data_IF_280395063407
#
_entry.id   IF_280395063407
#
_cell.length_a   1.000
_cell.length_b   1.000
_cell.length_c   1.000
_cell.angle_alpha   90.00
_cell.angle_beta   90.00
_cell.angle_gamma   90.00
#
_symmetry.space_group_name_H-M   'P 1'
#
loop_
_entity.id
_entity.type
_entity.pdbx_description
1 polymer ?
#
# COMPACT_ATOMS: atom_id res chain seq x y z
N UNK A 1 -21.48 28.00 34.05
CA UNK A 1 -21.97 27.00 33.05
C UNK A 1 -20.16 26.63 32.37
N UNK A 2 -20.45 25.06 33.04
CA UNK A 2 -19.00 24.72 32.37
C UNK A 2 -19.20 23.99 31.19
N UNK A 3 -19.10 24.04 29.98
CA UNK A 3 -18.98 22.95 28.87
C UNK A 3 -17.79 21.73 28.82
N UNK A 4 -18.67 20.68 29.35
CA UNK A 4 -17.76 19.13 28.77
C UNK A 4 -17.40 19.07 27.50
N UNK A 5 -16.50 19.61 27.25
CA UNK A 5 -15.66 18.95 25.88
C UNK A 5 -15.69 17.63 25.66
N UNK A 6 -16.72 16.82 24.75
CA UNK A 6 -17.03 15.55 24.62
C UNK A 6 -15.43 14.56 24.18
N UNK A 7 -14.75 14.00 24.33
CA UNK A 7 -14.02 13.45 24.62
C UNK A 7 -14.03 12.42 23.55
N UNK A 8 -13.09 12.67 22.38
CA UNK A 8 -12.72 12.20 20.94
C UNK A 8 -12.13 11.15 21.05
N UNK A 9 -13.35 10.26 21.21
CA UNK A 9 -12.59 8.84 21.13
C UNK A 9 -12.26 8.17 19.75
N UNK A 10 -11.02 8.63 19.36
CA UNK A 10 -11.09 8.26 17.91
C UNK A 10 -10.22 6.79 18.28
N UNK A 11 -10.71 5.75 17.46
CA UNK A 11 -10.63 4.39 17.76
C UNK A 11 -9.51 4.25 16.47
N UNK A 12 -8.39 3.82 16.83
CA UNK A 12 -7.36 3.70 16.21
C UNK A 12 -7.55 2.39 15.08
N UNK A 13 -8.07 1.02 15.50
CA UNK A 13 -8.61 0.45 14.70
C UNK A 13 -8.94 0.71 12.66
N UNK A 14 -9.94 1.24 13.39
CA UNK A 14 -10.86 2.19 12.01
C UNK A 14 -10.25 2.49 11.41
N UNK A 15 -8.73 3.04 11.09
CA UNK A 15 -7.86 4.04 10.69
C UNK A 15 -6.54 2.84 10.46
N UNK A 16 -6.63 1.58 10.78
CA UNK A 16 -5.28 1.02 10.26
C UNK A 16 -5.56 0.36 8.78
N UNK A 17 -6.28 0.66 8.20
CA UNK A 17 -6.32 0.53 6.36
C UNK A 17 -6.16 1.67 5.62
N UNK A 18 -6.41 3.26 6.67
CA UNK A 18 -5.50 4.57 6.04
C UNK A 18 -4.34 4.60 6.46
N UNK A 19 -3.76 3.92 7.05
CA UNK A 19 -2.84 4.00 7.83
C UNK A 19 -1.15 3.71 6.91
N UNK A 20 -1.67 3.44 5.69
CA UNK A 20 -0.35 3.82 4.52
C UNK A 20 0.26 5.13 4.40
N UNK A 21 0.45 5.65 5.12
CA UNK A 21 0.60 7.23 5.81
C UNK A 21 2.38 7.24 4.94
N UNK A 22 2.84 7.19 3.75
CA UNK A 22 3.76 7.41 3.00
C UNK A 22 3.87 8.92 3.78
N UNK A 23 5.02 9.16 4.30
CA UNK A 23 5.63 10.12 4.90
C UNK A 23 5.39 11.63 3.79
N UNK A 24 4.41 12.51 4.17
CA UNK A 24 4.86 14.03 3.30
C UNK A 24 5.51 14.65 2.97
N UNK A 25 6.48 15.18 3.57
CA UNK A 25 7.72 15.27 3.75
C UNK A 25 9.05 14.75 3.21
N UNK A 26 10.03 15.47 2.54
CA UNK A 26 10.83 14.95 2.24
C UNK A 26 11.99 14.43 2.90
N UNK A 27 12.23 14.77 3.72
CA UNK A 27 13.30 14.50 5.18
C UNK A 27 12.68 12.88 5.30
N UNK A 28 11.42 13.12 5.90
CA UNK A 28 10.63 11.69 6.09
C UNK A 28 11.32 10.62 5.65
N UNK A 29 10.57 10.72 4.16
CA UNK A 29 10.50 10.06 2.76
C UNK A 29 11.56 10.05 2.56
N UNK A 30 12.81 10.16 2.86
CA UNK A 30 14.30 10.27 2.63
C UNK A 30 14.59 8.73 3.96
N UNK A 31 14.72 9.10 4.74
CA UNK A 31 14.58 8.31 6.47
C UNK A 31 14.33 6.76 6.02
N UNK A 32 12.48 6.87 5.57
CA UNK A 32 11.71 5.67 5.35
C UNK A 32 12.49 4.92 3.84
N UNK A 33 12.86 6.01 3.32
CA UNK A 33 13.56 5.00 1.53
C UNK A 33 15.01 4.93 2.33
N UNK A 34 15.58 5.03 2.70
CA UNK A 34 16.93 4.03 3.55
C UNK A 34 16.98 3.11 4.17
N UNK A 35 15.89 3.26 5.86
CA UNK A 35 15.67 2.24 6.75
C UNK A 35 14.85 0.58 5.66
N UNK A 36 14.10 1.04 4.71
CA UNK A 36 13.55 0.04 3.72
C UNK A 36 14.74 -0.57 2.80
N UNK A 37 15.09 0.07 2.50
CA UNK A 37 15.95 -0.54 1.52
C UNK A 37 17.56 -0.25 1.32
N UNK A 38 18.15 -1.37 1.29
CA UNK A 38 19.79 -1.47 1.68
C UNK A 38 20.42 -0.68 1.11
N UNK A 39 20.34 -0.38 -0.32
CA UNK A 39 21.11 0.51 -1.11
C UNK A 39 20.55 1.87 -1.39
N UNK A 40 19.28 2.11 -0.80
CA UNK A 40 19.16 3.19 -0.58
C UNK A 40 19.63 4.49 0.08
N UNK A 41 20.64 4.28 0.79
CA UNK A 41 21.35 5.45 0.66
C UNK A 41 22.04 6.25 0.10
N UNK A 42 22.73 4.99 -1.17
CA UNK A 42 23.88 5.25 -2.23
C UNK A 42 23.01 5.97 -3.30
N UNK A 43 21.58 5.36 -3.48
CA UNK A 43 20.64 5.99 -4.45
C UNK A 43 20.01 7.67 -3.78
N UNK A 44 20.02 7.86 -2.85
CA UNK A 44 19.66 9.10 -2.23
C UNK A 44 20.64 10.10 -2.56
N UNK A 45 22.19 9.56 -2.47
CA UNK A 45 23.38 10.01 -2.48
C UNK A 45 23.04 10.54 -4.03
N UNK A 46 23.39 9.53 -4.89
CA UNK A 46 23.66 9.64 -6.46
C UNK A 46 21.75 10.88 -6.64
N UNK A 47 21.05 11.06 -5.91
CA UNK A 47 19.69 12.05 -6.55
C UNK A 47 20.20 13.74 -6.48
N UNK A 48 21.05 13.51 -4.99
CA UNK A 48 21.32 14.78 -4.40
C UNK A 48 22.41 15.66 -5.48
N UNK A 49 23.19 14.88 -6.66
CA UNK A 49 23.98 15.04 -7.53
C UNK A 49 23.09 15.84 -8.35
N UNK A 50 22.17 15.71 -8.88
CA UNK A 50 21.15 16.19 -9.66
C UNK A 50 19.93 17.31 -9.34
N UNK A 51 20.41 18.50 -9.07
CA UNK A 51 19.84 19.75 -9.00
C UNK A 51 18.44 19.91 -9.43
N UNK A 52 17.96 19.43 -10.75
CA UNK A 52 16.51 19.51 -11.35
C UNK A 52 15.89 18.40 -11.13
N UNK A 53 15.65 17.24 -9.92
CA UNK A 53 15.27 16.43 -9.71
C UNK A 53 13.84 16.29 -8.57
N UNK A 54 12.96 16.00 -9.06
CA UNK A 54 11.62 15.90 -8.12
C UNK A 54 12.09 14.98 -6.89
N UNK A 55 12.80 14.55 -6.12
CA UNK A 55 13.44 13.52 -4.86
C UNK A 55 12.04 13.04 -4.33
N UNK A 56 11.31 14.05 -4.19
CA UNK A 56 9.89 13.07 -3.36
C UNK A 56 8.76 12.62 -4.20
N UNK A 57 8.69 12.70 -5.35
CA UNK A 57 7.73 12.03 -6.46
C UNK A 57 8.53 10.72 -6.68
N UNK A 58 9.88 11.29 -6.66
CA UNK A 58 11.06 9.83 -7.29
C UNK A 58 10.58 8.67 -5.76
N UNK A 59 10.86 8.91 -4.66
CA UNK A 59 10.87 7.86 -3.63
C UNK A 59 9.43 7.29 -3.18
N UNK A 60 8.50 7.89 -3.69
CA UNK A 60 7.21 8.23 -3.23
C UNK A 60 6.97 6.40 -4.78
N UNK A 61 7.28 7.16 -5.80
CA UNK A 61 7.13 6.33 -6.72
C UNK A 61 7.49 4.78 -6.92
N UNK A 62 8.71 4.79 -5.74
CA UNK A 62 9.38 3.58 -5.90
C UNK A 62 9.05 2.66 -4.49
N UNK A 63 8.07 3.62 -3.65
CA UNK A 63 7.70 3.16 -2.20
C UNK A 63 6.34 2.46 -2.84
N UNK A 64 5.53 3.22 -3.93
CA UNK A 64 4.31 2.38 -4.76
C UNK A 64 4.53 1.08 -4.46
N UNK A 65 5.83 0.78 -5.34
CA UNK A 65 6.35 -0.64 -6.47
C UNK A 65 6.17 -1.39 -5.08
N UNK A 66 6.24 -1.35 -3.72
CA UNK A 66 6.24 -2.50 -2.51
C UNK A 66 4.69 -3.22 -2.58
N UNK A 67 3.96 -2.57 -3.26
CA UNK A 67 2.06 -2.91 -3.02
C UNK A 67 2.09 -4.28 -4.47
N UNK A 68 3.40 -4.14 -5.08
CA UNK A 68 3.38 -5.26 -6.34
C UNK A 68 4.38 -6.29 -6.79
N UNK A 69 6.17 -5.87 -5.88
CA UNK A 69 7.03 -6.29 -6.17
C UNK A 69 7.67 -6.41 -4.68
N UNK A 70 8.23 -7.56 -4.24
CA UNK A 70 8.88 -7.67 -2.77
C UNK A 70 9.85 -6.71 -2.31
N UNK A 71 10.29 -6.34 -1.36
CA UNK A 71 11.29 -5.48 -0.86
C UNK A 71 12.48 -5.77 -1.57
N UNK A 72 13.06 -6.70 -1.18
CA UNK A 72 14.24 -7.15 -2.00
C UNK A 72 14.25 -7.17 -3.86
N UNK A 73 13.19 -7.60 -4.12
CA UNK A 73 13.33 -7.28 -5.86
C UNK A 73 13.35 -5.60 -5.82
N UNK A 74 13.17 -5.40 -5.24
CA UNK A 74 12.94 -3.56 -5.67
C UNK A 74 14.24 -2.97 -5.56
N UNK A 75 14.86 -3.33 -3.99
CA UNK A 75 16.37 -2.79 -3.41
C UNK A 75 17.12 -3.49 -4.46
N UNK A 76 16.86 -4.78 -4.90
CA UNK A 76 17.98 -5.28 -6.15
C UNK A 76 17.89 -4.37 -7.45
N UNK A 77 16.56 -3.85 -8.07
CA UNK A 77 16.55 -2.90 -8.86
C UNK A 77 17.19 -1.68 -8.76
N UNK A 78 17.34 -0.79 -7.18
CA UNK A 78 17.60 0.36 -6.54
C UNK A 78 19.20 -0.21 -7.31
N UNK A 79 19.83 -1.06 -6.71
CA UNK A 79 21.24 -1.72 -6.89
C UNK A 79 21.50 -1.03 -8.48
N UNK A 80 21.05 -1.71 -9.22
CA UNK A 80 21.14 -1.68 -10.66
C UNK A 80 20.91 -0.20 -10.93
N UNK A 81 20.16 0.75 -10.52
CA UNK A 81 20.30 1.93 -10.82
C UNK A 81 21.60 2.52 -10.65
N UNK A 82 21.68 2.84 -9.19
CA UNK A 82 23.07 3.27 -8.76
C UNK A 82 24.41 2.55 -9.29
N UNK A 83 24.24 1.64 -9.81
CA UNK A 83 25.87 0.70 -10.72
C UNK A 83 25.78 1.74 -12.02
N UNK A 84 24.40 1.16 -12.62
CA UNK A 84 24.66 2.35 -13.66
C UNK A 84 23.84 3.74 -13.60
N UNK A 85 24.73 4.38 -12.77
CA UNK A 85 24.05 6.01 -12.25
C UNK A 85 22.56 6.60 -13.04
N UNK A 86 21.78 5.69 -13.49
CA UNK A 86 20.22 5.98 -14.39
C UNK A 86 19.75 5.94 -13.26
N UNK A 87 19.23 7.51 -12.90
CA UNK A 87 18.28 8.01 -12.22
C UNK A 87 17.24 8.68 -12.82
N UNK A 88 16.75 7.53 -14.09
CA UNK A 88 15.58 8.00 -14.69
C UNK A 88 14.31 7.26 -14.07
N UNK A 89 13.22 7.83 -13.73
CA UNK A 89 11.62 7.57 -13.61
C UNK A 89 11.08 6.45 -13.54
N UNK A 90 11.24 5.77 -14.88
CA UNK A 90 10.99 4.49 -15.24
C UNK A 90 11.59 3.46 -15.69
N UNK A 91 13.36 3.94 -14.69
CA UNK A 91 14.34 2.71 -15.01
C UNK A 91 14.55 1.59 -14.28
N UNK A 92 13.90 1.78 -12.90
CA UNK A 92 13.44 0.72 -11.59
C UNK A 92 12.24 0.38 -12.18
N UNK A 93 10.88 0.51 -12.28
CA UNK A 93 9.52 0.33 -13.25
C UNK A 93 10.19 -1.24 -14.30
N UNK A 94 10.96 -0.80 -15.00
CA UNK A 94 11.40 -1.47 -16.30
C UNK A 94 11.96 -2.50 -16.01
N UNK A 95 12.88 -2.40 -15.00
CA UNK A 95 13.69 -3.56 -14.05
C UNK A 95 12.50 -4.97 -13.71
N UNK A 96 11.97 -3.70 -13.13
CA UNK A 96 10.78 -5.05 -11.98
C UNK A 96 9.80 -5.67 -13.13
N UNK A 97 9.59 -5.05 -14.04
CA UNK A 97 8.41 -5.83 -15.26
C UNK A 97 8.91 -7.09 -15.41
N UNK A 98 10.31 -7.11 -15.39
CA UNK A 98 10.66 -9.33 -16.03
C UNK A 98 10.91 -9.67 -14.75
N UNK A 99 10.33 -9.25 -13.33
CA UNK A 99 10.49 -9.93 -12.10
C UNK A 99 8.80 -10.19 -12.21
N UNK A 100 8.91 -11.72 -11.18
CA UNK A 100 7.50 -11.88 -10.44
C UNK A 100 7.11 -11.12 -9.80
N UNK A 101 5.49 -10.82 -9.76
CA UNK A 101 4.68 -9.88 -8.53
C UNK A 101 4.58 -10.77 -7.54
N UNK A 102 4.45 -9.62 -6.34
CA UNK A 102 3.45 -10.93 -5.21
C UNK A 102 2.05 -10.87 -6.02
N UNK A 103 2.18 -12.16 -4.89
CA UNK A 103 0.59 -12.76 -5.62
C UNK A 103 -0.52 -12.20 -4.68
N UNK A 104 -1.34 -11.88 -5.42
CA UNK A 104 -2.78 -11.25 -5.03
C UNK A 104 -3.48 -12.08 -3.61
N UNK A 105 -2.79 -11.26 -2.48
CA UNK A 105 -3.82 -12.10 -1.64
C UNK A 105 -5.47 -11.96 -2.01
N UNK A 106 -5.76 -12.41 -2.53
CA UNK A 106 -7.53 -12.12 -2.83
C UNK A 106 -8.26 -12.64 -1.40
N UNK A 107 -8.69 -11.65 -0.73
CA UNK A 107 -9.73 -11.54 0.43
C UNK A 107 -10.13 -13.09 0.25
N UNK A 108 -10.01 -14.07 1.14
CA UNK A 108 -11.30 -15.19 1.15
C UNK A 108 -12.44 -14.66 1.19
N UNK A 109 -13.87 -14.15 0.81
CA UNK A 109 -14.88 -13.65 1.29
C UNK A 109 -15.05 -14.91 2.23
N UNK A 110 -15.54 -14.31 3.53
CA UNK A 110 -16.41 -14.97 4.07
C UNK A 110 -17.95 -15.57 3.94
N UNK A 111 -17.52 -16.96 4.03
CA UNK A 111 -18.48 -17.53 3.15
C UNK A 111 -19.91 -16.67 3.84
N UNK A 112 -21.08 -15.96 3.14
CA UNK A 112 -22.19 -15.51 3.20
C UNK A 112 -22.71 -16.74 3.78
N UNK A 113 -23.27 -16.50 5.07
CA UNK A 113 -24.27 -17.39 5.60
C UNK A 113 -25.08 -18.32 4.78
N UNK A 114 -25.28 -18.80 4.11
CA UNK A 114 -25.98 -19.44 3.24
C UNK A 114 -27.44 -19.36 4.86
N UNK A 115 -28.20 -18.48 4.51
CA UNK A 115 -29.39 -18.75 4.94
C UNK A 115 -30.23 -19.81 4.20
N UNK A 116 -30.61 -20.95 4.52
CA UNK A 116 -31.73 -22.07 4.51
C UNK A 116 -33.28 -20.62 4.27
N UNK A 117 -33.58 -20.52 3.63
CA UNK A 117 -34.74 -19.81 3.16
C UNK A 117 -35.33 -20.48 3.01
N UNK A 118 -36.61 -21.23 4.15
CA UNK A 118 -37.30 -22.18 4.13
C UNK A 118 -38.49 -21.69 3.13
N UNK A 119 -38.27 -22.05 1.73
CA UNK A 119 -39.67 -21.41 0.98
C UNK A 119 -41.04 -22.28 1.17
N UNK A 120 -42.01 -21.57 1.43
CA UNK A 120 -42.82 -22.34 2.03
C UNK A 120 -43.50 -22.49 0.84
N UNK A 121 -44.34 -23.53 0.46
CA UNK A 121 -45.33 -24.16 -0.48
C UNK A 121 -46.20 -23.44 -0.52
N UNK A 122 -46.97 -23.23 -1.83
CA UNK A 122 -48.08 -22.18 -2.00
C UNK A 122 -49.00 -22.53 -0.70
N UNK A 123 -49.21 -23.96 -0.99
CA UNK A 123 -50.53 -24.75 0.30
C UNK A 123 -50.29 -24.20 1.74
N UNK A 124 -49.19 -23.50 2.20
CA UNK A 124 -49.54 -23.20 3.33
C UNK A 124 -49.84 -21.96 3.97
N UNK A 125 -50.15 -20.91 2.49
CA UNK A 125 -51.45 -20.05 2.83
C UNK A 125 -52.91 -20.72 2.59
N UNK A 126 -52.66 -21.15 2.15
CA UNK A 126 -54.71 -21.73 2.46
C UNK A 126 -55.29 -22.31 3.51
N UNK A 127 -53.95 -22.66 4.41
CA UNK A 127 -54.14 -23.01 5.84
C UNK A 127 -54.55 -22.07 6.95
N UNK A 128 -53.92 -20.47 6.15
CA UNK A 128 -54.13 -19.20 7.44
C UNK A 128 -55.89 -18.71 7.40
N UNK A 129 -56.36 -19.30 5.99
CA UNK A 129 -57.92 -18.61 6.11
C UNK A 129 -59.05 -19.21 6.19
N UNK A 130 -58.86 -20.07 7.94
CA UNK A 130 -59.57 -20.65 8.29
C UNK A 130 -59.11 -20.76 9.77
#
# INVERSE_FOLDING_TARGET
MSFQTGEIQIDPAHYKGLSNEVPKTLPKMRELFIQIFSNGAQYVGLLQTKLKTNHLYRYRKILILRNHYEDWQIDAAIEQAVLYKRMDVEFIPNILKKSSRKSAIIPVSEKVPTEHVEIRPLSYYSHLLH
#
